data_IF_210029262031
#
_entry.id   IF_210029262031
#
_cell.length_a   1.000
_cell.length_b   1.000
_cell.length_c   1.000
_cell.angle_alpha   90.00
_cell.angle_beta   90.00
_cell.angle_gamma   90.00
#
_symmetry.space_group_name_H-M   'P 1'
#
loop_
_entity.id
_entity.type
_entity.pdbx_description
1 polymer ?
#
# COMPACT_ATOMS: atom_id res chain seq x y z
N UNK A 1 -9.88 -4.11 -11.49
CA UNK A 1 -9.48 -2.88 -10.33
C UNK A 1 -7.83 -3.16 -11.05
N UNK A 2 -6.97 -2.09 -10.60
CA UNK A 2 -5.68 -1.51 -10.75
C UNK A 2 -4.99 -1.68 -9.18
N UNK A 3 -3.84 -1.74 -9.35
CA UNK A 3 -3.07 -1.72 -7.67
C UNK A 3 -3.04 0.04 -7.67
N UNK A 4 -3.29 0.01 -6.22
CA UNK A 4 -3.32 1.56 -5.70
C UNK A 4 -2.30 1.83 -4.72
N UNK A 5 -1.73 3.03 -4.02
CA UNK A 5 -1.58 3.44 -2.93
C UNK A 5 -2.62 3.97 -2.08
N UNK A 6 -2.88 3.38 -0.61
CA UNK A 6 -3.61 4.12 0.11
C UNK A 6 -3.34 3.73 1.60
N UNK A 7 -3.03 5.01 2.20
CA UNK A 7 -2.79 6.30 1.95
C UNK A 7 -1.53 6.66 1.38
N UNK A 8 -1.25 7.98 0.58
CA UNK A 8 -0.23 8.73 0.22
C UNK A 8 0.32 9.46 1.46
N UNK A 9 -0.65 10.01 2.42
CA UNK A 9 0.08 10.78 3.05
C UNK A 9 -0.30 10.09 4.79
N UNK A 10 0.32 10.53 5.76
CA UNK A 10 -0.04 9.67 7.02
C UNK A 10 -0.92 10.52 7.79
N UNK A 11 -2.17 9.75 8.49
CA UNK A 11 -3.03 9.92 8.82
C UNK A 11 -2.57 11.76 9.72
N UNK A 12 -1.97 11.80 10.63
CA UNK A 12 -1.76 12.97 11.47
C UNK A 12 -0.84 14.49 10.29
N UNK A 13 -0.66 13.72 9.61
CA UNK A 13 0.14 14.93 8.45
C UNK A 13 -1.30 15.59 7.29
N UNK A 14 -2.17 14.88 7.51
CA UNK A 14 -3.23 14.89 6.71
C UNK A 14 -4.14 16.63 6.95
N UNK A 15 -4.37 17.37 5.73
CA UNK A 15 -4.56 18.58 5.87
C UNK A 15 -5.88 18.80 7.19
N UNK A 16 -6.69 17.59 6.91
CA UNK A 16 -8.06 17.56 7.51
C UNK A 16 -7.87 17.55 8.56
N UNK A 17 -6.82 16.91 9.32
CA UNK A 17 -6.72 17.38 10.95
C UNK A 17 -6.14 18.37 11.76
N UNK A 18 -6.70 19.39 12.17
CA UNK A 18 -5.90 20.38 12.70
C UNK A 18 -5.20 20.01 13.62
N UNK A 19 -4.14 19.17 13.86
CA UNK A 19 -3.79 19.17 15.25
C UNK A 19 -2.73 19.82 15.00
N UNK A 20 -2.44 20.66 16.06
CA UNK A 20 -1.33 21.72 16.47
C UNK A 20 -0.20 20.86 17.12
N UNK A 21 0.80 20.07 15.97
CA UNK A 21 1.82 19.33 16.87
C UNK A 21 1.64 17.83 17.39
N UNK A 22 1.01 16.67 16.99
CA UNK A 22 1.22 15.34 17.16
C UNK A 22 2.74 15.38 16.85
N UNK A 23 3.41 15.15 18.26
CA UNK A 23 5.31 14.97 18.27
C UNK A 23 5.34 13.39 16.80
N UNK A 24 6.63 12.87 16.86
CA UNK A 24 6.75 11.60 15.84
C UNK A 24 5.91 10.75 16.53
N UNK A 25 5.72 10.25 15.25
CA UNK A 25 4.46 9.17 15.66
C UNK A 25 6.15 8.10 14.89
N UNK A 26 6.62 8.00 15.31
CA UNK A 26 8.00 6.97 15.05
C UNK A 26 7.86 5.63 13.75
N UNK A 27 6.81 4.88 14.44
CA UNK A 27 6.28 3.85 14.13
C UNK A 27 5.93 3.53 12.97
N UNK A 28 4.90 4.48 13.42
CA UNK A 28 3.64 4.77 12.54
C UNK A 28 4.28 5.59 10.88
N UNK A 29 5.12 6.23 11.49
CA UNK A 29 6.03 6.62 10.14
C UNK A 29 6.59 5.55 9.51
N UNK A 30 7.51 4.87 9.83
CA UNK A 30 8.42 3.71 9.45
C UNK A 30 7.65 3.11 8.52
N UNK A 31 6.34 2.72 9.57
CA UNK A 31 5.07 1.70 8.66
C UNK A 31 4.53 2.12 7.54
N UNK A 32 4.67 3.57 7.47
CA UNK A 32 4.41 4.50 6.45
C UNK A 32 5.45 4.26 4.68
N UNK A 33 5.63 3.58 5.02
CA UNK A 33 6.62 3.26 3.98
C UNK A 33 5.88 2.48 2.50
N UNK A 34 6.15 2.88 1.62
CA UNK A 34 4.94 2.76 0.15
C UNK A 34 4.47 1.62 -0.48
N UNK A 35 3.24 1.19 1.15
CA UNK A 35 2.58 0.08 1.10
C UNK A 35 1.94 -0.34 -0.03
N UNK A 36 1.78 -0.82 -1.08
CA UNK A 36 1.18 -0.99 -2.24
C UNK A 36 0.01 -2.10 -1.90
N UNK A 37 -1.38 -2.03 -2.55
CA UNK A 37 -2.62 -3.26 -2.09
C UNK A 37 -2.77 -3.58 -3.67
N UNK A 38 -2.28 -4.75 -3.50
CA UNK A 38 -2.68 -5.49 -4.64
C UNK A 38 -4.36 -5.60 -4.52
N UNK A 39 -4.77 -6.07 -6.62
CA UNK A 39 -6.06 -6.14 -6.50
C UNK A 39 -6.70 -7.70 -5.60
N UNK A 40 -7.60 -6.95 -4.78
CA UNK A 40 -8.36 -8.10 -4.21
C UNK A 40 -10.26 -7.96 -3.78
N UNK A 41 -11.14 -8.18 -4.55
CA UNK A 41 -12.23 -8.07 -4.30
C UNK A 41 -13.28 -9.23 -4.65
N UNK A 42 -14.76 -9.30 -3.71
CA UNK A 42 -15.46 -10.67 -4.79
C UNK A 42 -15.93 -10.55 -5.99
N UNK A 43 -15.90 -11.76 -6.65
CA UNK A 43 -15.88 -12.22 -7.86
C UNK A 43 -14.59 -11.95 -8.80
N UNK A 44 -13.45 -11.79 -8.20
CA UNK A 44 -12.42 -12.25 -8.76
C UNK A 44 -11.92 -13.85 -8.86
N UNK A 45 -11.64 -14.10 -10.04
CA UNK A 45 -11.64 -15.51 -10.71
C UNK A 45 -10.13 -15.85 -10.12
N UNK A 46 -10.01 -17.11 -9.60
CA UNK A 46 -8.18 -17.82 -9.66
C UNK A 46 -7.47 -17.56 -10.78
N UNK A 47 -7.88 -17.57 -12.11
CA UNK A 47 -7.19 -16.86 -13.04
C UNK A 47 -6.18 -15.36 -12.93
N UNK A 48 -7.03 -14.56 -12.59
CA UNK A 48 -6.96 -13.17 -12.36
C UNK A 48 -6.10 -13.28 -10.98
N UNK A 49 -6.00 -14.37 -9.71
CA UNK A 49 -5.47 -14.43 -8.91
C UNK A 49 -3.55 -14.68 -8.79
N UNK A 50 -3.71 -15.41 -9.62
CA UNK A 50 -2.36 -16.41 -10.55
C UNK A 50 -1.85 -14.88 -11.06
N UNK A 51 -2.58 -14.50 -12.16
CA UNK A 51 -1.74 -13.14 -12.55
C UNK A 51 -0.92 -12.40 -11.86
N UNK A 52 -1.67 -11.41 -10.47
CA UNK A 52 -1.39 -11.39 -9.37
C UNK A 52 0.14 -11.65 -9.13
N UNK A 53 -0.53 -12.62 -8.59
CA UNK A 53 1.29 -13.23 -7.91
C UNK A 53 1.76 -13.27 -8.88
N UNK A 54 1.78 -13.91 -10.24
CA UNK A 54 3.13 -14.18 -11.21
C UNK A 54 3.52 -12.70 -11.16
N UNK A 55 2.80 -11.81 -11.31
CA UNK A 55 3.35 -10.17 -11.62
C UNK A 55 4.45 -9.75 -10.39
N UNK A 56 3.83 -9.80 -9.34
CA UNK A 56 4.24 -9.35 -7.80
C UNK A 56 6.13 -10.62 -7.76
N UNK A 57 5.88 -11.57 -7.44
CA UNK A 57 7.29 -12.45 -7.51
C UNK A 57 8.04 -12.33 -8.83
N UNK A 58 7.51 -12.16 -9.94
CA UNK A 58 8.53 -11.68 -11.08
C UNK A 58 9.06 -10.04 -10.83
N UNK A 59 8.47 -9.77 -10.36
CA UNK A 59 9.10 -8.14 -10.32
C UNK A 59 10.14 -8.69 -8.67
N UNK A 60 10.04 -8.94 -7.85
CA UNK A 60 10.91 -9.47 -6.82
C UNK A 60 12.26 -10.42 -7.22
N UNK A 61 11.86 -10.78 -8.31
CA UNK A 61 12.81 -12.17 -9.00
C UNK A 61 14.21 -11.52 -10.19
N UNK A 62 13.69 -10.20 -10.24
CA UNK A 62 14.75 -9.60 -10.93
C UNK A 62 15.27 -8.62 -9.94
N UNK A 63 15.21 -8.54 -8.85
CA UNK A 63 15.90 -7.03 -7.97
C UNK A 63 17.33 -7.97 -7.37
N UNK A 64 17.38 -9.81 -7.77
CA UNK A 64 18.69 -9.92 -7.26
C UNK A 64 19.80 -10.33 -8.30
#
# INVERSE_FOLDING_TARGET
MSTGIHFPIAEHKQPAYPVAQIGSLEVTEQAYEPVIFLPYFPGQTGEEVDRVIEAVTTYFSKEK
#
